data_IF_457278093798
#
_entry.id   IF_457278093798
#
_cell.length_a   1.000
_cell.length_b   1.000
_cell.length_c   1.000
_cell.angle_alpha   90.00
_cell.angle_beta   90.00
_cell.angle_gamma   90.00
#
_symmetry.space_group_name_H-M   'P 1'
#
loop_
_entity.id
_entity.type
_entity.pdbx_description
1 polymer ?
#
# COMPACT_ATOMS: atom_id res chain seq x y z
N UNK A 1 33.40 66.50 0.97
CA UNK A 1 31.43 66.41 0.88
C UNK A 1 31.54 67.15 -1.14
N UNK A 2 30.28 66.78 -1.61
CA UNK A 2 28.99 66.40 -0.88
C UNK A 2 28.38 64.87 -1.12
N UNK A 3 27.48 64.04 -0.16
CA UNK A 3 26.96 63.29 0.46
C UNK A 3 25.79 62.56 -0.85
N UNK A 4 25.75 61.55 -1.09
CA UNK A 4 24.92 61.24 -1.92
C UNK A 4 24.31 59.60 -1.26
N UNK A 5 23.28 59.30 -0.61
CA UNK A 5 22.50 58.46 -0.51
C UNK A 5 22.03 57.83 -1.29
N UNK A 6 22.12 56.36 -1.93
CA UNK A 6 21.31 56.14 -2.90
C UNK A 6 20.78 54.85 -1.84
N UNK A 7 19.75 54.93 -1.19
CA UNK A 7 18.89 54.00 -0.81
C UNK A 7 17.82 52.74 -2.21
N UNK A 8 18.54 51.79 -2.52
CA UNK A 8 18.30 50.86 -3.23
C UNK A 8 17.51 49.93 -2.54
N UNK A 9 16.23 49.80 -2.81
CA UNK A 9 15.12 48.97 -2.06
C UNK A 9 15.61 47.34 -2.33
N UNK A 10 15.07 47.06 -1.34
CA UNK A 10 15.10 45.60 -0.83
C UNK A 10 14.27 44.83 -2.07
N UNK A 11 14.82 44.09 -2.97
CA UNK A 11 14.18 42.68 -3.33
C UNK A 11 14.99 41.31 -3.17
N UNK A 12 15.03 41.08 -1.57
CA UNK A 12 15.18 40.32 -1.36
C UNK A 12 14.09 38.97 -1.90
N UNK A 13 14.19 38.42 -3.01
CA UNK A 13 13.62 37.54 -3.25
C UNK A 13 13.97 36.48 -2.97
N UNK A 14 13.32 36.06 -1.42
CA UNK A 14 13.05 35.08 -0.92
C UNK A 14 12.61 33.67 -2.29
N UNK A 15 13.71 32.82 -2.50
CA UNK A 15 13.40 31.65 -3.12
C UNK A 15 12.05 31.14 -2.29
N UNK A 16 11.13 30.80 -3.07
CA UNK A 16 9.68 29.91 -2.50
C UNK A 16 10.67 28.62 -2.19
N UNK A 17 11.02 28.44 -0.86
CA UNK A 17 11.32 27.38 -0.40
C UNK A 17 10.35 26.69 -0.41
N UNK A 18 10.59 25.51 -1.94
CA UNK A 18 10.08 24.47 -1.93
C UNK A 18 9.93 23.45 -1.02
N UNK A 19 9.62 23.37 0.42
CA UNK A 19 9.74 22.38 1.27
C UNK A 19 9.04 21.19 0.21
N UNK A 20 10.48 20.25 0.68
CA UNK A 20 10.14 18.69 -0.11
C UNK A 20 8.56 18.62 0.19
N UNK A 21 7.57 18.30 -0.92
CA UNK A 21 6.47 17.74 -0.35
C UNK A 21 6.49 16.24 0.10
N UNK A 22 6.42 16.41 1.75
CA UNK A 22 6.08 14.93 2.30
C UNK A 22 5.40 14.21 1.57
N UNK A 23 5.95 13.50 0.86
CA UNK A 23 5.57 12.12 0.04
C UNK A 23 4.51 11.31 1.42
N UNK A 24 3.33 11.78 1.23
CA UNK A 24 1.75 10.99 2.18
C UNK A 24 2.03 9.91 1.83
N UNK A 25 2.68 8.83 1.84
CA UNK A 25 2.52 7.32 1.35
C UNK A 25 1.65 6.53 2.32
N UNK A 26 0.63 5.89 2.37
CA UNK A 26 -0.96 5.59 2.33
C UNK A 26 -0.65 4.26 2.45
N UNK A 27 -1.61 3.36 3.58
CA UNK A 27 -1.98 1.63 3.32
C UNK A 27 -3.56 2.09 2.89
N UNK A 28 -4.01 0.90 2.02
CA UNK A 28 -5.60 0.72 1.76
C UNK A 28 -5.51 -0.64 2.21
N UNK A 29 -6.51 -0.91 3.31
CA UNK A 29 -7.15 -2.35 3.04
C UNK A 29 -7.67 -2.88 1.94
N UNK A 30 -7.51 -3.90 1.40
CA UNK A 30 -8.60 -4.33 0.20
C UNK A 30 -8.51 -6.19 0.52
N UNK A 31 -8.04 -6.95 1.68
CA UNK A 31 -8.47 -7.74 2.15
C UNK A 31 -8.11 -8.10 3.54
N UNK A 32 -9.01 -9.38 3.99
CA UNK A 32 -8.31 -9.33 5.45
C UNK A 32 -8.46 -11.14 5.75
N UNK A 33 -8.72 -12.12 6.04
CA UNK A 33 -8.51 -13.40 6.71
C UNK A 33 -9.18 -13.85 7.80
N UNK A 34 -10.05 -14.63 8.33
CA UNK A 34 -10.70 -15.22 9.39
C UNK A 34 -9.29 -15.25 10.38
N UNK A 35 -8.20 -15.63 9.97
CA UNK A 35 -7.09 -15.39 11.39
C UNK A 35 -6.49 -13.99 11.32
N UNK A 36 -6.91 -12.99 11.04
CA UNK A 36 -6.28 -11.87 11.51
C UNK A 36 -4.93 -11.00 10.85
N UNK A 37 -5.36 -11.60 9.41
CA UNK A 37 -4.02 -11.16 9.10
C UNK A 37 -4.66 -10.38 7.83
N UNK A 38 -3.83 -8.88 7.61
CA UNK A 38 -4.35 -7.70 6.44
C UNK A 38 -3.94 -7.27 5.33
N UNK A 39 -4.25 -7.70 4.43
CA UNK A 39 -3.83 -6.93 3.04
C UNK A 39 -3.72 -5.42 2.56
N UNK A 40 -2.98 -4.97 2.33
CA UNK A 40 -3.14 -3.67 1.91
C UNK A 40 -2.15 -3.04 0.18
N UNK A 41 -2.55 -1.90 0.19
CA UNK A 41 -1.54 -1.67 -1.39
C UNK A 41 -1.03 -0.31 -0.50
N UNK A 42 0.63 -0.15 -1.02
CA UNK A 42 1.31 1.12 -0.70
C UNK A 42 1.47 1.90 -1.49
N UNK A 43 0.24 2.86 -1.18
CA UNK A 43 0.27 4.19 -2.17
C UNK A 43 1.26 5.69 -1.67
N UNK A 44 1.90 5.38 -3.02
CA UNK A 44 2.83 6.83 -2.75
C UNK A 44 1.84 8.09 -3.71
N UNK A 45 2.43 9.29 -3.24
CA UNK A 45 1.59 10.06 -4.07
C UNK A 45 2.02 9.80 -5.60
N UNK A 46 1.10 9.94 -6.97
CA UNK A 46 1.44 9.95 -7.85
C UNK A 46 2.12 8.46 -8.68
N UNK A 47 1.71 7.56 -8.09
CA UNK A 47 2.17 6.61 -8.08
C UNK A 47 1.12 5.36 -9.04
N UNK A 48 2.09 4.55 -9.85
CA UNK A 48 0.82 3.88 -11.16
C UNK A 48 -0.04 2.75 -9.83
N UNK A 49 -1.12 2.89 -10.37
CA UNK A 49 -1.65 1.71 -9.52
C UNK A 49 -0.86 0.63 -9.97
N UNK A 50 -0.64 -0.12 -11.37
CA UNK A 50 -0.09 -1.06 -11.63
C UNK A 50 1.14 -1.77 -11.43
N UNK A 51 1.53 -0.98 -10.68
CA UNK A 51 3.10 -0.75 -10.13
C UNK A 51 2.89 -1.08 -8.55
N UNK A 52 2.23 -0.56 -7.86
CA UNK A 52 1.77 -0.91 -6.30
C UNK A 52 1.87 -1.95 -5.51
N UNK A 53 3.18 -1.93 -4.79
CA UNK A 53 3.43 -3.16 -4.19
C UNK A 53 2.43 -3.59 -2.81
N UNK A 54 2.50 -4.91 -2.43
CA UNK A 54 1.45 -5.32 -1.28
C UNK A 54 2.06 -5.35 -0.15
N UNK A 55 1.33 -5.13 1.21
CA UNK A 55 1.86 -5.17 1.91
C UNK A 55 1.08 -6.27 2.95
N UNK A 56 1.80 -7.51 3.77
CA UNK A 56 1.04 -8.29 4.30
C UNK A 56 1.59 -7.72 5.91
N UNK A 57 0.02 -7.91 6.85
CA UNK A 57 0.17 -7.47 8.38
C UNK A 57 -0.25 -8.68 8.98
N UNK A 58 0.46 -9.31 9.95
CA UNK A 58 -0.32 -9.92 11.16
C UNK A 58 -1.46 -8.99 12.08
N UNK A 59 -1.84 -9.75 13.04
CA UNK A 59 -2.87 -8.86 13.73
C UNK A 59 -2.76 -8.15 14.59
N UNK A 60 -1.12 -8.60 15.19
CA UNK A 60 -0.41 -7.42 16.00
C UNK A 60 0.01 -6.05 15.46
N UNK A 61 -0.03 -6.20 14.04
CA UNK A 61 0.40 -5.11 13.19
C UNK A 61 2.07 -4.39 13.58
N UNK A 62 2.39 -5.72 14.32
CA UNK A 62 4.75 -5.54 14.64
C UNK A 62 4.88 -6.49 12.98
N UNK A 63 4.23 -7.57 12.16
CA UNK A 63 5.58 -8.00 11.40
C UNK A 63 4.96 -7.63 10.09
N UNK A 64 5.17 -7.08 9.19
CA UNK A 64 5.38 -7.15 8.16
C UNK A 64 6.28 -7.52 6.69
N UNK A 65 4.98 -8.00 5.59
CA UNK A 65 5.96 -8.53 4.29
C UNK A 65 5.37 -7.84 3.15
N UNK A 66 6.34 -7.57 2.66
CA UNK A 66 6.17 -6.65 0.98
C UNK A 66 6.38 -7.94 -0.08
N UNK A 67 5.50 -7.50 -1.24
CA UNK A 67 5.60 -8.16 -2.14
C UNK A 67 4.92 -6.83 -3.58
N UNK A 68 6.55 -7.06 -4.39
CA UNK A 68 6.32 -6.34 -5.59
C UNK A 68 5.74 -6.95 -6.85
N UNK A 69 4.45 -6.94 -6.24
CA UNK A 69 3.94 -7.14 -7.51
C UNK A 69 2.22 -6.95 -7.50
N UNK A 70 1.56 -6.89 -8.66
CA UNK A 70 0.06 -6.93 -8.41
C UNK A 70 -0.49 -7.80 -7.74
N UNK A 71 -1.93 -7.33 -7.23
CA UNK A 71 -3.22 -7.81 -6.29
C UNK A 71 -3.03 -9.23 -6.93
N UNK A 72 -3.46 -9.18 -8.57
CA UNK A 72 -4.11 -10.55 -8.78
C UNK A 72 -2.99 -11.52 -9.26
N UNK A 73 -1.65 -10.95 -9.42
CA UNK A 73 -0.45 -11.94 -9.62
C UNK A 73 -0.03 -12.72 -8.35
N UNK A 74 -0.53 -11.90 -7.04
CA UNK A 74 0.20 -11.91 -5.84
C UNK A 74 -0.95 -13.31 -5.65
N UNK A 75 -2.05 -12.89 -5.80
CA UNK A 75 -3.19 -13.91 -5.39
C UNK A 75 -3.26 -15.42 -6.32
N UNK A 76 -2.57 -15.41 -7.88
CA UNK A 76 -2.47 -16.56 -8.13
C UNK A 76 -1.79 -17.34 -7.43
N UNK A 77 -0.39 -16.63 -7.01
CA UNK A 77 0.78 -17.48 -6.54
C UNK A 77 0.22 -17.52 -5.44
N UNK A 78 -0.06 -17.25 -4.77
CA UNK A 78 -0.77 -17.40 -3.36
C UNK A 78 -1.22 -19.25 -3.11
N UNK A 79 -2.94 -18.47 -3.94
CA UNK A 79 -3.67 -19.78 -4.06
C UNK A 79 -3.19 -20.70 -4.66
N UNK A 80 -1.99 -20.90 -5.43
CA UNK A 80 -1.18 -22.08 -6.55
C UNK A 80 -0.12 -22.18 -5.70
N UNK A 81 0.39 -21.86 -4.27
CA UNK A 81 1.60 -22.06 -3.63
C UNK A 81 2.92 -21.98 -4.04
N UNK A 82 2.86 -20.88 -5.07
CA UNK A 82 4.09 -20.09 -5.46
C UNK A 82 4.42 -19.24 -4.31
N UNK A 83 3.77 -18.46 -4.38
CA UNK A 83 4.26 -17.50 -2.76
C UNK A 83 3.87 -18.32 -1.83
N UNK A 84 4.57 -18.06 -0.87
CA UNK A 84 4.47 -18.59 0.50
C UNK A 84 4.67 -17.68 1.39
N UNK A 85 3.70 -17.25 2.00
CA UNK A 85 3.99 -16.26 3.19
C UNK A 85 4.42 -16.68 4.89
N UNK A 86 5.17 -15.92 5.29
CA UNK A 86 5.25 -15.75 6.70
C UNK A 86 4.65 -15.58 7.67
N UNK A 87 3.49 -14.88 6.96
CA UNK A 87 2.76 -13.96 7.98
C UNK A 87 1.22 -15.01 7.97
N UNK A 88 1.15 -14.95 6.95
CA UNK A 88 -0.42 -15.75 6.46
C UNK A 88 0.04 -17.60 6.79
N UNK A 89 -1.49 -17.72 7.27
CA UNK A 89 -1.39 -19.25 8.01
C UNK A 89 -0.66 -20.38 7.18
N UNK A 90 -0.11 -21.26 7.71
CA UNK A 90 0.58 -22.65 6.92
C UNK A 90 -0.37 -23.09 6.18
N UNK A 91 -1.28 -23.13 6.58
CA UNK A 91 -2.21 -24.11 5.89
C UNK A 91 -3.45 -23.41 4.30
N UNK A 92 -2.86 -21.89 4.28
CA UNK A 92 -3.21 -21.14 2.65
C UNK A 92 -2.84 -21.65 1.70
N UNK A 93 -3.69 -21.84 1.11
CA UNK A 93 -5.20 -22.05 0.39
C UNK A 93 -5.81 -22.69 1.48
N UNK A 94 -7.01 -22.31 2.05
CA UNK A 94 -7.93 -23.27 2.82
C UNK A 94 -8.68 -24.01 1.89
N UNK A 95 -9.20 -25.28 2.21
CA UNK A 95 -10.45 -26.26 1.00
C UNK A 95 -11.35 -25.57 0.08
N UNK A 96 -11.24 -25.81 -1.15
CA UNK A 96 -12.37 -25.32 -2.07
C UNK A 96 -13.46 -25.30 -0.95
N UNK A 97 -14.16 -24.17 -1.48
CA UNK A 97 -15.87 -24.10 -1.19
C UNK A 97 -16.81 -24.12 -2.03
N UNK A 98 -17.56 -24.68 -1.58
CA UNK A 98 -18.41 -25.54 -3.36
C UNK A 98 -19.31 -24.21 -3.21
N UNK A 99 -19.54 -23.27 -3.99
CA UNK A 99 -20.70 -22.62 -4.06
C UNK A 99 -22.14 -23.55 -4.42
N UNK A 100 -23.06 -23.95 -3.68
CA UNK A 100 -24.36 -24.34 -3.70
C UNK A 100 -25.43 -23.12 -4.24
N UNK A 101 -26.23 -23.69 -5.71
CA UNK A 101 -27.49 -22.77 -5.36
C UNK A 101 -28.54 -23.10 -4.72
N UNK A 102 -29.46 -21.88 -4.22
CA UNK A 102 -30.49 -22.47 -3.12
C UNK A 102 -31.08 -23.47 -3.47
N UNK A 103 -31.79 -23.21 -4.50
CA UNK A 103 -33.03 -24.51 -5.53
C UNK A 103 -32.36 -26.09 -4.77
N UNK A 104 -31.19 -26.51 -4.60
CA UNK A 104 -30.78 -27.72 -4.76
C UNK A 104 -30.63 -28.28 -2.90
N UNK A 105 -31.23 -27.30 -2.28
CA UNK A 105 -31.69 -28.14 -0.43
C UNK A 105 -33.31 -28.41 -0.52
N UNK A 106 -33.85 -28.49 -1.98
CA UNK A 106 -35.34 -28.78 -1.61
C UNK A 106 -36.11 -30.59 -1.99
N UNK A 107 -35.36 -31.31 -1.54
CA UNK A 107 -35.50 -32.46 -1.50
C UNK A 107 -35.07 -33.11 0.08
#
# INVERSE_FOLDING_TARGET
MPSTSRRSSGASSTSGSTSPRNSSTRLICWATTDNGEYLYWLMGQGDDPDTRPIRVNDESGEHWERYDMTVTRFLVGALGGEVRSQILWDEFPQPVHEFRTATAMAD
#
